data_IF_237682967593
#
_entry.id   IF_237682967593
#
_cell.length_a   1.000
_cell.length_b   1.000
_cell.length_c   1.000
_cell.angle_alpha   90.00
_cell.angle_beta   90.00
_cell.angle_gamma   90.00
#
_symmetry.space_group_name_H-M   'P 1'
#
loop_
_entity.id
_entity.type
_entity.pdbx_description
1 polymer ?
#
# COMPACT_ATOMS: atom_id res chain seq x y z
N UNK A 1 -10.96 -42.04 8.66
CA UNK A 1 -12.09 -41.87 8.52
C UNK A 1 -12.98 -42.58 7.01
N UNK A 2 -12.26 -42.36 6.30
CA UNK A 2 -12.89 -43.23 4.71
C UNK A 2 -13.03 -44.04 4.92
N UNK A 3 -11.90 -44.90 5.28
CA UNK A 3 -12.09 -46.23 5.53
C UNK A 3 -12.57 -46.73 6.38
N UNK A 4 -13.41 -46.46 7.16
CA UNK A 4 -14.53 -46.88 7.95
C UNK A 4 -15.70 -46.84 6.93
N UNK A 5 -16.15 -45.69 6.37
CA UNK A 5 -17.16 -45.82 5.18
C UNK A 5 -16.79 -46.95 4.53
N UNK A 6 -15.86 -47.25 4.04
CA UNK A 6 -15.49 -48.29 3.07
C UNK A 6 -15.46 -49.66 3.41
N UNK A 7 -15.44 -49.92 4.80
CA UNK A 7 -16.04 -50.58 5.28
C UNK A 7 -17.33 -51.32 5.41
N UNK A 8 -18.40 -50.28 5.74
CA UNK A 8 -19.48 -50.40 6.01
C UNK A 8 -19.55 -50.92 4.33
N UNK A 9 -18.91 -50.53 3.57
CA UNK A 9 -19.12 -51.54 2.14
C UNK A 9 -18.87 -52.55 2.10
N UNK A 10 -18.55 -53.14 2.68
CA UNK A 10 -18.82 -54.59 2.27
C UNK A 10 -20.52 -55.20 2.62
N UNK A 11 -21.40 -54.14 2.90
CA UNK A 11 -22.64 -53.98 3.03
C UNK A 11 -23.17 -53.60 1.25
N UNK A 12 -22.66 -52.85 0.89
CA UNK A 12 -23.64 -52.55 -0.44
C UNK A 12 -22.57 -51.43 -1.19
N UNK A 13 -22.06 -52.24 -2.68
CA UNK A 13 -21.47 -51.33 -3.44
C UNK A 13 -21.95 -49.74 -3.65
N UNK A 14 -23.77 -49.82 -3.78
CA UNK A 14 -24.74 -48.65 -3.72
C UNK A 14 -23.63 -47.76 -2.44
N UNK A 15 -23.77 -47.89 -1.31
CA UNK A 15 -23.10 -47.30 -0.15
C UNK A 15 -21.77 -46.72 -0.11
N UNK A 16 -20.47 -47.44 -1.83
CA UNK A 16 -19.48 -47.10 -1.54
C UNK A 16 -20.05 -45.75 -2.32
N UNK A 17 -20.47 -46.28 -3.51
CA UNK A 17 -21.10 -44.87 -4.41
C UNK A 17 -21.25 -43.83 -3.76
N UNK A 18 -22.35 -44.08 -2.90
CA UNK A 18 -23.13 -42.68 -2.76
C UNK A 18 -21.84 -42.14 -1.88
N UNK A 19 -21.26 -42.82 -0.94
CA UNK A 19 -19.91 -42.19 0.20
C UNK A 19 -19.09 -41.78 -0.98
N UNK A 20 -18.63 -41.68 -1.83
CA UNK A 20 -17.72 -41.04 -2.76
C UNK A 20 -18.45 -39.98 -3.57
N UNK A 21 -19.32 -40.16 -3.99
CA UNK A 21 -20.25 -38.59 -4.07
C UNK A 21 -20.72 -37.38 -3.22
N UNK A 22 -20.62 -38.11 -1.92
CA UNK A 22 -20.71 -36.94 -1.12
C UNK A 22 -19.25 -36.61 -1.01
N UNK A 23 -18.23 -37.28 -0.53
CA UNK A 23 -16.70 -36.80 -0.66
C UNK A 23 -16.32 -36.03 -1.77
N UNK A 24 -16.86 -36.19 -2.86
CA UNK A 24 -16.99 -35.29 -3.86
C UNK A 24 -17.29 -33.54 -3.78
N UNK A 25 -18.63 -34.21 -2.94
CA UNK A 25 -19.44 -33.02 -2.90
C UNK A 25 -18.63 -31.88 -1.84
N UNK A 26 -18.48 -32.15 -0.88
CA UNK A 26 -17.54 -31.39 0.49
C UNK A 26 -16.27 -31.14 -0.16
N UNK A 27 -15.34 -32.00 -1.30
CA UNK A 27 -14.20 -31.39 -1.61
C UNK A 27 -14.21 -30.27 -2.35
N UNK A 28 -15.66 -30.14 -3.36
CA UNK A 28 -16.16 -29.35 -4.05
C UNK A 28 -16.35 -27.90 -3.27
N UNK A 29 -16.85 -28.30 -2.11
CA UNK A 29 -17.69 -27.09 -1.93
C UNK A 29 -16.15 -26.57 -0.52
N UNK A 30 -15.59 -27.30 -0.68
CA UNK A 30 -14.16 -26.61 0.85
C UNK A 30 -13.41 -25.80 -0.50
N UNK A 31 -13.03 -26.57 -1.51
CA UNK A 31 -12.25 -25.60 -2.98
C UNK A 31 -13.35 -24.86 -3.17
N UNK A 32 -14.43 -24.59 -3.18
CA UNK A 32 -15.50 -23.31 -3.27
C UNK A 32 -14.96 -21.96 -2.19
N UNK A 33 -14.84 -22.21 -0.73
CA UNK A 33 -14.86 -21.36 -0.08
C UNK A 33 -13.43 -20.85 0.14
N UNK A 34 -12.10 -21.97 -0.30
CA UNK A 34 -11.02 -21.92 -0.03
C UNK A 34 -10.74 -20.72 -1.11
N UNK A 35 -11.06 -20.40 -2.00
CA UNK A 35 -11.61 -19.69 -3.48
C UNK A 35 -12.12 -18.12 -3.24
N UNK A 36 -13.24 -18.40 -2.34
CA UNK A 36 -13.80 -17.33 -1.74
C UNK A 36 -13.00 -16.41 -0.89
N UNK A 37 -12.26 -17.10 0.01
CA UNK A 37 -11.46 -17.00 1.25
C UNK A 37 -10.35 -15.96 0.40
N UNK A 38 -9.48 -16.42 -0.69
CA UNK A 38 -8.75 -15.96 -1.28
C UNK A 38 -9.20 -14.95 -1.51
N UNK A 39 -10.12 -14.85 -2.62
CA UNK A 39 -10.63 -13.14 -3.70
C UNK A 39 -11.00 -12.37 -2.47
N UNK A 40 -11.76 -12.75 -1.01
CA UNK A 40 -11.86 -11.82 0.16
C UNK A 40 -10.51 -11.15 -0.04
N UNK A 41 -9.25 -11.73 0.80
CA UNK A 41 -8.10 -11.44 0.92
C UNK A 41 -7.67 -10.50 0.32
N UNK A 42 -7.18 -11.12 -1.18
CA UNK A 42 -6.71 -10.08 -2.06
C UNK A 42 -7.56 -8.46 -2.55
N UNK A 43 -9.09 -8.61 -2.13
CA UNK A 43 -9.72 -7.51 -2.20
C UNK A 43 -9.93 -6.67 -0.86
N UNK A 44 -9.93 -6.81 0.21
CA UNK A 44 -9.00 -6.24 1.48
C UNK A 44 -7.27 -6.06 1.21
N UNK A 45 -6.20 -6.78 0.48
CA UNK A 45 -5.26 -5.99 0.31
C UNK A 45 -5.61 -4.97 -0.39
N UNK A 46 -6.17 -5.08 -1.63
CA UNK A 46 -6.31 -3.89 -2.77
C UNK A 46 -6.87 -2.64 -2.08
N UNK A 47 -7.94 -2.55 -1.49
CA UNK A 47 -8.22 -1.63 -0.59
C UNK A 47 -7.36 -1.17 0.32
N UNK A 48 -6.74 -1.90 1.14
CA UNK A 48 -5.75 -1.86 1.83
C UNK A 48 -4.34 -1.04 0.80
N UNK A 49 -3.84 -0.99 -0.46
CA UNK A 49 -2.84 -0.11 -0.80
C UNK A 49 -3.77 1.44 -1.38
N UNK A 50 -5.04 1.03 -1.75
CA UNK A 50 -5.73 2.01 -2.55
C UNK A 50 -5.83 3.27 -1.31
N UNK A 51 -6.04 2.86 -0.20
CA UNK A 51 -6.40 3.58 0.94
C UNK A 51 -4.66 4.24 0.98
N UNK A 52 -3.66 3.70 1.56
CA UNK A 52 -2.29 3.77 1.29
C UNK A 52 -1.73 4.89 0.26
N UNK A 53 -1.95 4.56 -1.02
CA UNK A 53 -1.68 5.18 -1.80
C UNK A 53 -2.39 6.79 -2.03
N UNK A 54 -3.81 7.05 -1.38
CA UNK A 54 -4.64 8.02 -1.19
C UNK A 54 -3.84 8.82 -0.47
N UNK A 55 -3.59 8.14 0.82
CA UNK A 55 -2.90 8.92 1.91
C UNK A 55 -1.27 9.80 1.27
N UNK A 56 -0.86 8.73 0.45
CA UNK A 56 0.45 9.40 0.09
C UNK A 56 0.36 10.37 -1.05
N UNK A 57 -0.62 10.21 -1.59
CA UNK A 57 -0.77 11.63 -2.73
C UNK A 57 -1.55 12.66 -1.77
N UNK A 58 -2.01 12.71 -0.67
CA UNK A 58 -2.45 13.86 -0.18
C UNK A 58 -1.28 14.43 0.56
N UNK A 59 -0.55 14.00 0.97
CA UNK A 59 0.80 14.55 1.82
C UNK A 59 1.65 14.79 0.68
N UNK A 60 2.11 14.04 -0.56
CA UNK A 60 2.60 14.81 -1.15
C UNK A 60 2.19 16.39 -2.06
N UNK A 61 0.81 15.81 -2.22
CA UNK A 61 0.00 17.66 -2.52
C UNK A 61 -0.02 18.70 -2.09
N UNK A 62 0.15 18.28 -0.39
CA UNK A 62 0.54 19.37 0.63
C UNK A 62 1.45 19.73 0.90
N UNK A 63 2.63 18.96 0.54
CA UNK A 63 4.19 19.45 0.88
C UNK A 63 4.22 20.61 -0.62
N UNK A 64 4.23 19.90 -2.46
CA UNK A 64 4.37 20.25 -3.04
C UNK A 64 3.63 22.06 -3.28
N UNK A 65 2.14 21.84 -2.56
CA UNK A 65 1.09 23.11 -2.93
C UNK A 65 2.34 24.07 -1.34
N UNK A 66 2.58 23.67 -0.34
CA UNK A 66 3.23 24.36 0.43
C UNK A 66 4.54 24.94 0.37
N UNK A 67 5.65 24.19 -0.29
CA UNK A 67 6.76 24.56 -0.84
C UNK A 67 6.45 26.01 -2.04
N UNK A 68 5.23 25.68 -2.71
CA UNK A 68 5.10 26.70 -3.68
C UNK A 68 4.51 27.68 -2.87
N UNK A 69 3.28 28.21 -2.65
CA UNK A 69 2.84 28.98 -1.25
C UNK A 69 3.68 29.84 -0.40
N UNK A 70 4.82 29.02 0.11
CA UNK A 70 5.53 29.56 0.92
C UNK A 70 6.77 30.49 0.22
N UNK A 71 6.79 30.39 -1.17
CA UNK A 71 7.91 31.04 -1.90
C UNK A 71 7.85 32.27 -2.19
N UNK A 72 6.22 33.06 -1.94
CA UNK A 72 5.99 33.99 -1.89
C UNK A 72 5.74 34.60 -0.35
N UNK A 73 6.50 33.78 0.85
CA UNK A 73 6.09 34.12 1.84
C UNK A 73 6.11 35.60 2.29
N UNK A 74 6.11 36.72 3.39
CA UNK A 74 6.63 37.52 3.73
C UNK A 74 7.67 37.65 4.74
N UNK A 75 7.77 36.41 5.15
CA UNK A 75 8.52 35.80 6.44
C UNK A 75 10.17 35.17 5.25
N UNK A 76 10.90 36.13 5.08
CA UNK A 76 12.21 35.60 4.57
C UNK A 76 12.89 34.42 4.64
N UNK A 77 13.32 33.87 5.75
CA UNK A 77 13.36 32.35 6.25
C UNK A 77 12.54 31.62 6.00
N UNK A 78 11.32 31.72 5.50
CA UNK A 78 10.11 30.73 4.89
C UNK A 78 10.50 30.67 3.52
N UNK A 79 10.33 32.06 3.09
CA UNK A 79 10.80 31.65 1.47
C UNK A 79 11.85 31.71 0.86
N UNK A 80 12.80 31.33 1.66
CA UNK A 80 14.07 31.08 1.46
C UNK A 80 14.13 29.49 1.52
N UNK A 81 13.94 29.40 2.85
CA UNK A 81 13.38 27.84 2.84
C UNK A 81 12.28 26.76 1.51
N UNK A 82 11.15 27.35 1.48
CA UNK A 82 10.46 27.01 0.18
C UNK A 82 11.01 27.04 -0.82
N UNK A 83 12.18 28.04 -1.10
CA UNK A 83 12.59 28.03 -2.36
C UNK A 83 13.50 27.09 -2.83
N UNK A 84 14.22 26.93 -2.07
CA UNK A 84 15.30 25.68 -1.97
C UNK A 84 14.02 24.19 -2.08
N UNK A 85 13.53 24.19 -1.18
CA UNK A 85 12.81 22.73 -1.39
C UNK A 85 12.26 22.73 -2.26
N UNK A 86 11.45 23.73 -3.41
CA UNK A 86 10.54 23.73 -4.39
C UNK A 86 11.99 23.32 -5.44
N UNK A 87 12.78 24.38 -5.60
CA UNK A 87 13.69 23.78 -6.37
C UNK A 87 14.55 21.80 -6.30
N UNK A 88 14.53 21.86 -5.51
CA UNK A 88 15.16 20.05 -4.89
C UNK A 88 14.04 19.12 -4.84
N UNK A 89 12.84 19.81 -5.25
CA UNK A 89 11.47 18.37 -5.37
C UNK A 89 11.07 18.81 -6.76
N UNK A 90 11.69 19.77 -7.27
CA UNK A 90 11.03 19.77 -9.29
C UNK A 90 10.96 18.85 -9.69
N UNK A 91 12.03 17.78 -9.79
CA UNK A 91 11.61 16.69 -10.51
C UNK A 91 10.66 15.83 -9.73
N UNK A 92 10.06 15.61 -8.69
CA UNK A 92 9.28 14.94 -8.42
C UNK A 92 7.66 15.65 -8.32
N UNK A 93 7.75 16.12 -9.05
CA UNK A 93 6.65 17.35 -9.46
C UNK A 93 5.13 16.32 -10.03
N UNK A 94 4.22 15.89 -9.98
CA UNK A 94 3.44 15.20 -10.68
C UNK A 94 3.70 13.32 -10.41
N UNK A 95 4.53 13.27 -9.16
CA UNK A 95 5.19 11.58 -9.13
C UNK A 95 3.85 11.13 -8.19
N UNK A 96 3.04 11.55 -8.05
CA UNK A 96 1.30 10.42 -7.59
C UNK A 96 0.62 10.42 -8.79
N UNK A 97 0.74 10.50 -9.71
CA UNK A 97 0.28 10.39 -11.03
C UNK A 97 0.85 9.17 -12.13
N UNK A 98 2.06 8.85 -11.71
CA UNK A 98 3.20 7.47 -11.86
C UNK A 98 2.77 6.42 -11.77
N UNK A 99 2.23 5.49 -12.40
CA UNK A 99 2.28 3.74 -12.24
C UNK A 99 2.94 3.38 -10.79
N UNK A 100 2.26 2.68 -9.75
CA UNK A 100 2.69 2.02 -8.77
C UNK A 100 4.24 2.22 -8.36
N UNK A 101 4.80 1.20 -9.20
CA UNK A 101 6.34 1.16 -9.06
C UNK A 101 7.27 2.53 -9.03
N UNK A 102 6.60 3.23 -10.22
CA UNK A 102 7.30 4.06 -10.29
C UNK A 102 7.31 5.40 -9.29
N UNK A 103 6.00 5.46 -8.80
CA UNK A 103 5.50 6.31 -7.65
C UNK A 103 5.55 5.78 -6.36
N UNK A 104 6.45 4.49 -5.92
CA UNK A 104 7.24 4.23 -4.58
C UNK A 104 8.98 4.77 -5.15
N UNK A 105 9.33 4.36 -6.20
CA UNK A 105 11.00 5.22 -6.41
C UNK A 105 10.96 6.87 -6.29
N UNK A 106 9.89 7.54 -6.94
CA UNK A 106 9.83 8.76 -6.78
C UNK A 106 9.75 8.97 -5.41
N UNK A 107 8.88 8.30 -4.57
CA UNK A 107 8.52 8.99 -3.05
C UNK A 107 9.80 8.47 -2.31
N UNK A 108 10.56 7.35 -2.29
CA UNK A 108 11.65 7.39 -1.69
C UNK A 108 12.87 8.56 -2.24
N UNK A 109 13.09 8.28 -3.51
CA UNK A 109 13.79 9.52 -4.15
C UNK A 109 13.07 10.54 -3.33
N UNK A 110 12.55 11.64 -3.31
CA UNK A 110 11.94 12.71 -2.50
C UNK A 110 12.10 12.92 -1.25
N UNK A 111 12.17 11.52 -0.32
CA UNK A 111 12.17 11.10 1.33
C UNK A 111 13.76 11.15 0.95
N UNK A 112 14.46 10.57 0.54
CA UNK A 112 15.95 10.58 0.72
C UNK A 112 16.44 12.01 0.50
N UNK A 113 15.91 13.29 -0.66
CA UNK A 113 16.54 14.14 -0.99
C UNK A 113 16.07 15.31 0.34
N UNK A 114 14.66 15.22 0.93
CA UNK A 114 14.14 16.42 2.20
C UNK A 114 14.77 15.99 3.59
N UNK A 115 15.04 14.32 3.17
CA UNK A 115 15.25 14.43 4.98
C UNK A 115 17.01 14.35 5.12
N UNK A 116 17.67 14.62 4.17
CA UNK A 116 19.32 15.52 4.33
C UNK A 116 19.47 16.58 4.94
N UNK A 117 20.81 16.66 5.85
CA UNK A 117 20.62 17.76 7.29
C UNK A 117 20.24 19.04 6.73
N UNK A 118 20.32 19.59 5.65
CA UNK A 118 20.47 20.81 5.09
C UNK A 118 18.96 21.14 4.43
N UNK A 119 18.18 19.95 4.13
CA UNK A 119 16.80 20.35 4.01
C UNK A 119 15.90 19.70 4.92
N UNK A 120 16.35 19.14 5.96
CA UNK A 120 15.63 18.58 7.01
C UNK A 120 15.35 20.13 7.72
N UNK A 121 16.30 20.92 7.74
CA UNK A 121 16.45 22.47 8.70
C UNK A 121 15.37 23.30 7.73
N UNK A 122 15.06 23.13 6.74
CA UNK A 122 14.53 23.83 5.55
C UNK A 122 12.49 23.33 6.36
N UNK A 123 12.70 22.10 6.29
CA UNK A 123 11.29 21.25 6.61
C UNK A 123 10.87 21.81 8.34
N UNK A 124 11.73 21.67 8.98
CA UNK A 124 11.63 22.18 10.10
C UNK A 124 11.08 23.85 9.92
N UNK A 125 11.85 25.09 9.06
CA UNK A 125 11.18 26.32 9.10
C UNK A 125 10.02 26.12 8.46
N UNK A 126 9.75 25.30 7.53
CA UNK A 126 7.99 25.47 7.20
C UNK A 126 7.46 24.45 8.48
N UNK A 127 7.81 24.13 9.54
CA UNK A 127 6.87 23.48 9.97
C UNK A 127 6.19 22.04 9.38
N UNK A 128 6.81 21.46 8.60
CA UNK A 128 6.42 20.04 7.93
C UNK A 128 6.94 19.02 7.86
N UNK A 129 8.13 19.13 9.42
CA UNK A 129 8.61 17.76 9.78
C UNK A 129 7.04 16.42 10.23
N UNK A 130 6.16 16.88 10.71
CA UNK A 130 5.40 15.82 11.28
C UNK A 130 4.57 15.51 9.64
N UNK A 131 4.71 16.08 8.84
CA UNK A 131 3.94 15.54 7.50
C UNK A 131 5.16 15.12 6.50
N UNK A 132 6.39 14.88 6.52
CA UNK A 132 7.67 14.29 6.02
C UNK A 132 7.49 13.14 7.38
N UNK A 133 7.65 12.77 8.19
CA UNK A 133 7.44 11.86 9.25
C UNK A 133 6.39 10.58 8.54
N UNK A 134 4.69 11.53 8.43
CA UNK A 134 4.04 10.98 8.17
C UNK A 134 3.93 9.91 6.60
N UNK A 135 4.39 10.69 6.10
CA UNK A 135 5.11 10.61 4.65
C UNK A 135 5.91 9.30 4.06
N UNK A 136 7.01 9.66 5.38
CA UNK A 136 7.93 8.32 5.21
C UNK A 136 7.27 7.10 5.50
N UNK A 137 6.50 7.13 6.51
CA UNK A 137 5.83 6.06 7.16
C UNK A 137 4.80 5.28 6.04
N UNK A 138 4.29 6.29 5.20
CA UNK A 138 3.14 5.85 4.54
C UNK A 138 3.51 5.12 3.58
N UNK A 139 5.09 5.20 2.75
CA UNK A 139 5.72 5.01 1.97
C UNK A 139 6.41 3.81 2.67
N UNK A 140 6.71 3.31 3.43
CA UNK A 140 7.35 1.91 3.89
C UNK A 140 6.05 1.01 4.51
N UNK A 141 4.68 1.88 4.61
CA UNK A 141 3.45 0.84 4.43
C UNK A 141 3.65 0.39 2.86
N UNK A 142 3.24 1.58 2.03
CA UNK A 142 2.93 1.20 0.69
C UNK A 142 3.77 -0.39 0.31
N UNK A 143 5.18 0.09 0.46
CA UNK A 143 6.48 -0.87 -0.11
C UNK A 143 5.72 -2.26 0.33
N UNK A 144 5.72 -2.14 1.84
CA UNK A 144 5.29 -3.75 2.63
C UNK A 144 3.94 -4.28 2.04
N UNK A 145 3.16 -3.61 1.63
CA UNK A 145 1.62 -4.34 0.99
C UNK A 145 1.63 -4.49 -0.27
N UNK A 146 2.80 -4.00 -1.55
CA UNK A 146 3.17 -4.71 -2.37
C UNK A 146 3.91 -5.25 -2.48
N UNK A 147 4.89 -6.04 -1.99
CA UNK A 147 6.27 -7.21 -1.80
C UNK A 147 5.50 -8.16 -1.05
N UNK A 148 4.13 -7.70 -0.02
CA UNK A 148 3.49 -8.89 0.40
C UNK A 148 2.58 -9.86 -0.97
N UNK A 149 2.65 -9.18 -2.50
CA UNK A 149 1.68 -9.45 -3.22
C UNK A 149 2.67 -10.49 -3.89
#
# INVERSE_FOLDING_TARGET
>A
MNRTLNQAVAVGIEKIGASEALIDNITANVNKMTDIVAQSRASVETAQIAEVDKKADELIVYLMATFRTNRTSPIQAMRTAAETLYLKTKPYVGCQTLPQGQQIQKMRGLLSDITTSEMSAHITTLGLSAVVEELGTITAQNSALIEQR
#
